data_IF_053222044993
#
_entry.id   IF_053222044993
#
_cell.length_a   1.000
_cell.length_b   1.000
_cell.length_c   1.000
_cell.angle_alpha   90.00
_cell.angle_beta   90.00
_cell.angle_gamma   90.00
#
_symmetry.space_group_name_H-M   'P 1'
#
loop_
_entity.id
_entity.type
_entity.pdbx_description
1 polymer ?
#
# COMPACT_ATOMS: atom_id res chain seq x y z
N UNK A 1 -7.99 -6.00 -15.47
CA UNK A 1 -7.46 -7.43 -14.40
C UNK A 1 -6.63 -7.24 -13.59
N UNK A 2 -6.83 -7.04 -12.38
CA UNK A 2 -5.92 -6.75 -11.44
C UNK A 2 -5.55 -8.01 -10.53
N UNK A 3 -5.46 -8.76 -11.47
CA UNK A 3 -5.01 -10.34 -10.42
C UNK A 3 -3.19 -10.83 -10.66
N UNK A 4 -2.62 -9.84 -9.89
CA UNK A 4 -1.38 -10.10 -9.72
C UNK A 4 -1.70 -11.08 -8.54
N UNK A 5 -1.95 -12.44 -8.38
CA UNK A 5 -1.78 -13.86 -7.57
C UNK A 5 -2.68 -13.03 -6.27
N UNK A 6 -4.18 -13.13 -5.96
CA UNK A 6 -4.69 -12.70 -4.72
C UNK A 6 -4.29 -11.37 -3.98
N UNK A 7 -3.25 -10.45 -4.71
CA UNK A 7 -2.50 -9.29 -3.95
C UNK A 7 -4.16 -8.59 -3.09
N UNK A 8 -5.13 -8.43 -4.25
CA UNK A 8 -5.54 -7.27 -3.82
C UNK A 8 -6.36 -7.40 -2.46
N UNK A 9 -6.74 -9.35 -2.48
CA UNK A 9 -7.76 -10.24 -1.24
C UNK A 9 -6.96 -10.11 0.00
N UNK A 10 -5.38 -10.26 -0.21
CA UNK A 10 -4.40 -10.15 0.61
C UNK A 10 -4.41 -9.08 1.47
N UNK A 11 -4.57 -7.90 0.33
CA UNK A 11 -4.24 -6.60 0.87
C UNK A 11 -5.91 -5.92 1.87
N UNK A 12 -6.99 -6.56 1.40
CA UNK A 12 -7.97 -6.43 1.89
C UNK A 12 -8.64 -6.74 3.14
N UNK A 13 -7.53 -8.27 3.08
CA UNK A 13 -7.66 -9.56 4.78
C UNK A 13 -7.15 -8.11 5.96
N UNK A 14 -6.26 -7.79 5.60
CA UNK A 14 -5.35 -6.90 6.26
C UNK A 14 -5.92 -5.19 6.59
N UNK A 15 -6.75 -4.88 5.68
CA UNK A 15 -7.57 -4.00 5.92
C UNK A 15 -6.49 -2.52 5.00
N UNK A 16 -5.53 -3.01 4.64
CA UNK A 16 -4.23 -1.87 3.88
C UNK A 16 -5.51 -1.36 2.95
N UNK A 17 -6.40 -1.98 2.36
CA UNK A 17 -6.99 -1.32 1.22
C UNK A 17 -8.55 -1.41 1.56
N UNK A 18 -9.11 -1.00 0.74
CA UNK A 18 -11.07 -0.88 0.81
C UNK A 18 -11.41 -1.49 -0.61
N UNK A 19 -12.32 -1.74 -0.70
CA UNK A 19 -13.48 -1.82 -1.83
C UNK A 19 -14.43 -0.43 -2.08
N UNK A 20 -14.51 0.22 -3.34
CA UNK A 20 -15.14 1.05 -3.72
C UNK A 20 -15.71 1.27 -5.14
N UNK A 21 -17.02 1.45 -5.09
CA UNK A 21 -17.62 1.22 -6.36
C UNK A 21 -17.08 1.52 -7.65
N UNK A 22 -15.77 2.65 -7.92
CA UNK A 22 -14.92 2.42 -8.96
C UNK A 22 -13.88 1.96 -8.76
N UNK A 23 -13.50 1.02 -7.42
CA UNK A 23 -11.78 0.68 -7.85
C UNK A 23 -11.71 -0.19 -6.23
N UNK A 24 -10.48 0.00 -6.14
CA UNK A 24 -9.55 -0.22 -4.51
C UNK A 24 -9.08 0.55 -4.30
N UNK A 25 -8.79 1.39 -3.21
CA UNK A 25 -8.11 2.85 -2.73
C UNK A 25 -7.41 1.65 -1.05
N UNK A 26 -6.37 2.49 -1.06
CA UNK A 26 -5.74 2.47 0.29
C UNK A 26 -6.50 3.28 2.02
N UNK A 27 -6.58 2.81 2.61
CA UNK A 27 -7.43 2.90 4.01
C UNK A 27 -6.47 3.91 4.58
N UNK A 28 -7.16 4.88 5.28
CA UNK A 28 -6.59 5.84 6.02
C UNK A 28 -5.61 5.63 7.30
N UNK A 29 -5.94 3.73 7.67
CA UNK A 29 -4.47 4.14 8.73
C UNK A 29 -3.74 3.50 8.19
N UNK A 30 -3.54 2.91 6.79
CA UNK A 30 -3.06 2.05 6.24
C UNK A 30 -1.67 3.11 5.93
N UNK A 31 -1.96 4.12 4.70
CA UNK A 31 -1.23 5.52 4.32
C UNK A 31 -1.14 6.12 5.77
N UNK A 32 -1.40 6.06 6.87
CA UNK A 32 -0.95 6.68 8.03
C UNK A 32 0.48 5.89 8.08
N UNK A 33 0.31 4.76 8.78
CA UNK A 33 1.28 4.23 9.11
C UNK A 33 2.14 4.03 8.01
N UNK A 34 2.17 4.15 6.39
CA UNK A 34 3.36 4.42 5.57
C UNK A 34 3.98 5.52 5.60
N UNK A 35 3.50 6.78 5.78
CA UNK A 35 3.85 8.04 6.02
C UNK A 35 4.52 8.61 7.15
N UNK A 36 4.49 7.60 8.70
CA UNK A 36 5.22 7.55 9.82
C UNK A 36 6.57 6.55 9.36
N UNK A 37 6.07 5.49 8.94
CA UNK A 37 7.29 4.37 8.93
C UNK A 37 8.42 4.94 7.68
N UNK A 38 7.59 5.94 7.01
CA UNK A 38 8.91 6.08 5.43
C UNK A 38 9.49 7.38 6.20
N UNK A 39 9.27 8.08 7.26
CA UNK A 39 9.37 9.29 7.64
C UNK A 39 10.88 8.74 8.41
N UNK A 40 10.96 7.49 9.05
CA UNK A 40 12.04 7.33 10.40
C UNK A 40 12.97 6.24 9.58
N UNK A 41 12.42 5.66 8.68
CA UNK A 41 13.00 4.29 7.79
C UNK A 41 13.40 4.58 6.12
N UNK A 42 13.68 5.69 5.75
CA UNK A 42 14.34 6.36 4.19
C UNK A 42 14.78 4.92 3.60
N UNK A 43 16.01 4.40 4.29
CA UNK A 43 16.91 3.67 3.39
C UNK A 43 16.14 2.31 3.49
N UNK A 44 15.21 1.82 4.40
CA UNK A 44 14.87 0.49 3.80
C UNK A 44 13.57 0.43 2.72
N UNK A 45 12.98 1.61 2.38
CA UNK A 45 11.79 2.08 1.50
C UNK A 45 12.76 2.04 0.08
N UNK A 46 14.03 1.28 0.03
CA UNK A 46 15.16 1.39 -1.25
C UNK A 46 14.89 0.08 -1.40
N UNK A 47 14.98 -0.85 -0.70
CA UNK A 47 14.88 -2.27 -1.19
C UNK A 47 13.89 -3.37 -0.92
N UNK A 48 13.35 -4.27 -1.73
CA UNK A 48 12.66 -5.02 -1.54
C UNK A 48 12.45 -5.47 -0.05
N UNK A 49 13.68 -6.22 0.29
CA UNK A 49 13.77 -6.52 2.04
C UNK A 49 12.99 -5.76 2.74
N UNK A 50 13.69 -4.90 2.54
CA UNK A 50 13.25 -3.40 3.72
C UNK A 50 11.58 -3.09 3.60
N UNK A 51 11.03 -3.08 2.37
CA UNK A 51 9.66 -3.04 2.05
C UNK A 51 8.79 -3.85 2.63
N UNK A 52 9.44 -5.42 2.55
CA UNK A 52 9.15 -6.49 3.17
C UNK A 52 8.77 -6.39 4.82
N UNK A 53 9.65 -5.86 5.43
CA UNK A 53 9.65 -5.66 6.91
C UNK A 53 8.98 -4.10 7.26
N UNK A 54 8.56 -3.46 6.41
CA UNK A 54 7.65 -2.40 6.20
C UNK A 54 6.50 -2.52 6.02
N UNK A 55 5.86 -3.75 5.44
CA UNK A 55 4.39 -4.19 5.26
C UNK A 55 4.16 -5.25 6.44
N UNK A 56 5.19 -6.35 7.24
CA UNK A 56 5.06 -6.99 8.18
C UNK A 56 4.49 -6.26 9.41
N UNK A 57 5.26 -4.58 9.20
CA UNK A 57 5.76 -4.06 10.89
C UNK A 57 3.63 -3.46 10.74
N UNK A 58 2.80 -3.57 9.94
CA UNK A 58 1.36 -3.19 9.62
C UNK A 58 0.51 -4.54 9.79
N UNK A 59 0.92 -5.65 9.20
CA UNK A 59 0.16 -6.75 9.65
C UNK A 59 1.36 -7.86 9.24
N UNK A 60 1.37 -8.78 10.01
CA UNK A 60 2.17 -9.87 10.15
C UNK A 60 2.29 -10.58 8.63
N UNK A 61 0.92 -11.03 8.42
CA UNK A 61 0.59 -12.12 7.23
C UNK A 61 1.17 -11.35 6.00
N UNK A 62 1.75 -9.92 5.71
CA UNK A 62 2.22 -9.47 4.82
C UNK A 62 3.74 -9.70 4.48
N UNK A 63 4.00 -10.77 5.43
CA UNK A 63 5.62 -10.41 5.74
C UNK A 63 5.39 -12.28 3.88
N UNK A 64 4.68 -12.74 4.18
CA UNK A 64 4.10 -14.46 2.93
C UNK A 64 4.30 -13.42 1.51
N UNK A 65 4.37 -12.10 1.18
CA UNK A 65 4.19 -11.45 -0.02
C UNK A 65 5.99 -11.97 -0.74
N UNK A 66 5.08 -12.51 -2.32
CA UNK A 66 6.26 -12.54 -3.27
C UNK A 66 6.97 -11.36 -3.51
N UNK A 67 8.18 -11.19 -3.92
CA UNK A 67 8.97 -10.03 -4.45
C UNK A 67 7.97 -9.44 -5.40
N UNK A 68 7.64 -10.02 -6.57
CA UNK A 68 6.53 -9.67 -7.34
C UNK A 68 5.08 -8.81 -6.81
N UNK A 69 4.76 -9.28 -5.60
CA UNK A 69 3.52 -8.51 -4.86
C UNK A 69 4.05 -7.68 -4.21
N UNK A 70 5.05 -7.71 -3.35
CA UNK A 70 5.73 -6.48 -3.24
C UNK A 70 6.39 -5.62 -3.76
N UNK A 71 6.73 -6.09 -5.10
CA UNK A 71 6.82 -4.88 -6.39
C UNK A 71 5.85 -3.98 -6.82
N UNK A 72 4.82 -4.75 -6.71
CA UNK A 72 3.48 -4.12 -7.39
C UNK A 72 2.84 -3.42 -6.37
N UNK A 73 3.08 -3.81 -4.96
CA UNK A 73 2.18 -3.18 -3.88
C UNK A 73 3.50 -1.73 -3.85
N UNK A 74 4.06 -1.65 -3.98
CA UNK A 74 4.88 -0.60 -4.15
C UNK A 74 4.50 0.76 -5.55
N UNK A 75 4.84 0.05 -6.71
CA UNK A 75 4.26 0.97 -7.47
C UNK A 75 2.77 1.49 -7.26
N UNK A 76 1.47 0.71 -6.78
CA UNK A 76 0.39 0.73 -6.63
C UNK A 76 0.63 2.00 -5.30
N UNK A 77 1.52 1.87 -4.61
CA UNK A 77 1.63 3.23 -3.65
C UNK A 77 2.45 4.23 -4.24
N UNK A 78 3.07 4.40 -5.22
CA UNK A 78 3.73 5.48 -5.69
C UNK A 78 2.82 6.00 -6.82
N UNK A 79 2.22 5.23 -7.24
CA UNK A 79 0.90 5.89 -8.09
C UNK A 79 -0.53 6.70 -7.47
N UNK A 80 -0.63 5.73 -6.27
CA UNK A 80 -1.57 6.71 -5.37
C UNK A 80 -0.69 8.02 -4.90
N UNK A 81 0.56 8.09 -4.49
CA UNK A 81 0.88 9.24 -3.75
C UNK A 81 1.42 10.19 -4.57
N UNK A 82 1.56 9.83 -6.26
CA UNK A 82 1.40 11.09 -6.83
C UNK A 82 0.06 11.67 -7.53
N UNK A 83 -1.14 10.67 -7.51
CA UNK A 83 -2.70 10.76 -8.08
C UNK A 83 -3.24 11.05 -6.86
N UNK A 84 -2.49 11.66 -5.57
CA UNK A 84 -3.47 11.86 -4.56
C UNK A 84 -3.18 14.00 -4.79
N UNK A 85 -2.87 14.29 -6.15
CA UNK A 85 -2.68 15.70 -6.02
C UNK A 85 -4.03 16.10 -6.51
N UNK A 86 -4.95 15.40 -6.87
CA UNK A 86 -6.49 15.98 -7.40
C UNK A 86 -7.68 15.61 -6.06
N UNK A 87 -7.41 15.99 -4.64
CA UNK A 87 -8.51 16.06 -4.20
C UNK A 87 -9.32 17.59 -4.96
N UNK A 88 -10.76 17.27 -5.20
CA UNK A 88 -11.25 18.01 -5.95
C UNK A 88 -11.67 19.06 -4.48
N UNK A 89 -11.87 20.19 -4.82
CA UNK A 89 -11.89 21.44 -3.55
C UNK A 89 -13.43 20.92 -3.07
N UNK A 90 -13.66 20.70 -1.23
CA UNK A 90 -14.95 20.38 -0.95
C UNK A 90 -15.97 21.51 -1.35
N UNK A 91 -17.09 20.96 -1.86
CA UNK A 91 -17.92 22.26 -2.18
C UNK A 91 -18.70 22.59 -3.26
N UNK A 92 -19.85 21.65 -3.27
CA UNK A 92 -20.75 22.23 -5.04
C UNK A 92 -22.22 22.09 -4.03
#
# INVERSE_FOLDING_TARGET
MWDINGLIDKLLEVHAVEKQQKGVTFTVSFRRFLVCSLRGNQTKAETLEGWRFILADYHYSLVTLSAEEIGATVVLLDYYFQHLKAAAPDGR
#
